data_IF_790160547407
#
_entry.id   IF_790160547407
#
_cell.length_a   1.000
_cell.length_b   1.000
_cell.length_c   1.000
_cell.angle_alpha   90.00
_cell.angle_beta   90.00
_cell.angle_gamma   90.00
#
_symmetry.space_group_name_H-M   'P 1'
#
loop_
_entity.id
_entity.type
_entity.pdbx_description
1 polymer ?
#
# COMPACT_ATOMS: atom_id res chain seq x y z
N UNK A 1 -11.99 8.43 28.09
CA UNK A 1 -11.85 8.75 26.51
C UNK A 1 -10.75 8.06 25.74
N UNK A 2 -9.70 8.63 26.31
CA UNK A 2 -7.98 8.81 26.07
C UNK A 2 -7.35 7.61 25.32
N UNK A 3 -7.62 6.53 26.34
CA UNK A 3 -7.10 4.94 26.92
C UNK A 3 -7.87 4.29 25.58
N UNK A 4 -9.24 4.35 25.50
CA UNK A 4 -9.89 3.33 24.41
C UNK A 4 -9.05 3.95 23.15
N UNK A 5 -9.53 5.09 22.36
CA UNK A 5 -9.01 5.56 21.68
C UNK A 5 -7.97 5.42 20.73
N UNK A 6 -6.86 5.59 22.00
CA UNK A 6 -5.18 4.67 22.09
C UNK A 6 -5.12 3.31 21.50
N UNK A 7 -6.24 2.56 22.33
CA UNK A 7 -6.11 1.14 22.19
C UNK A 7 -6.64 1.09 20.71
N UNK A 8 -7.70 1.05 20.55
CA UNK A 8 -8.31 1.22 19.57
C UNK A 8 -7.50 1.16 18.19
N UNK A 9 -6.89 2.47 18.28
CA UNK A 9 -5.50 3.13 16.94
C UNK A 9 -4.22 1.78 17.60
N UNK A 10 -3.86 1.58 18.71
CA UNK A 10 -3.45 0.08 18.74
C UNK A 10 -3.85 -0.86 18.16
N UNK A 11 -4.79 -1.62 18.01
CA UNK A 11 -5.32 -2.98 16.94
C UNK A 11 -5.91 -2.28 15.84
N UNK A 12 -5.68 -0.81 15.46
CA UNK A 12 -5.97 -0.61 13.93
C UNK A 12 -4.35 -0.79 13.56
N UNK A 13 -3.48 -0.54 13.96
CA UNK A 13 -1.75 -0.54 14.16
C UNK A 13 -1.08 -1.49 14.40
N UNK A 14 -1.75 -2.75 14.68
CA UNK A 14 -1.35 -3.82 14.47
C UNK A 14 -1.35 -4.57 13.25
N UNK A 15 -0.40 -4.52 12.60
CA UNK A 15 -0.34 -5.70 11.14
C UNK A 15 -0.53 -7.13 11.33
N UNK A 16 -2.08 -7.32 10.56
CA UNK A 16 -2.91 -8.04 10.53
C UNK A 16 -1.78 -9.30 10.29
N UNK A 17 -0.86 -10.08 10.69
CA UNK A 17 0.04 -11.39 10.89
C UNK A 17 -0.73 -12.78 10.83
N UNK A 18 -2.04 -12.90 10.84
CA UNK A 18 -2.74 -14.28 11.24
C UNK A 18 -2.71 -14.57 9.58
N UNK A 19 -2.88 -14.25 8.78
CA UNK A 19 -2.76 -14.78 7.07
C UNK A 19 -2.03 -14.72 6.31
N UNK A 20 -1.05 -15.64 6.41
CA UNK A 20 0.36 -15.51 5.51
C UNK A 20 -0.49 -15.67 3.96
N UNK A 21 -1.51 -16.26 3.26
CA UNK A 21 -1.82 -16.33 1.96
C UNK A 21 -2.83 -14.73 1.55
N UNK A 22 -3.28 -14.08 2.64
CA UNK A 22 -3.63 -12.79 2.77
C UNK A 22 -2.28 -11.87 2.36
N UNK A 23 -1.74 -11.85 3.48
CA UNK A 23 -0.41 -11.23 2.68
C UNK A 23 0.59 -10.79 1.74
N UNK A 24 0.20 -12.02 1.00
CA UNK A 24 0.79 -12.55 -0.37
C UNK A 24 -0.01 -11.91 -0.86
N UNK A 25 -1.14 -11.91 -1.08
CA UNK A 25 -2.42 -11.23 -1.99
C UNK A 25 -1.69 -9.44 -1.90
N UNK A 26 -2.01 -9.34 -0.88
CA UNK A 26 -1.76 -7.70 -0.79
C UNK A 26 -0.50 -7.36 -0.77
N UNK A 27 0.41 -7.99 -0.66
CA UNK A 27 1.77 -7.88 -1.24
C UNK A 27 1.89 -7.67 -3.03
N UNK A 28 1.38 -8.71 -3.63
CA UNK A 28 1.28 -8.54 -5.14
C UNK A 28 0.69 -7.41 -5.48
N UNK A 29 -0.36 -7.00 -4.92
CA UNK A 29 -1.92 -6.03 -5.24
C UNK A 29 -0.51 -4.47 -4.86
N UNK A 30 -0.35 -4.29 -3.87
CA UNK A 30 0.64 -3.06 -3.24
C UNK A 30 2.28 -3.02 -4.75
N UNK A 31 2.89 -4.26 -4.94
CA UNK A 31 3.64 -4.32 -5.93
C UNK A 31 3.49 -3.65 -7.43
N UNK A 32 2.41 -3.82 -7.36
CA UNK A 32 1.58 -2.80 -8.80
C UNK A 32 1.45 -1.51 -8.91
N UNK A 33 0.91 -0.98 -7.72
CA UNK A 33 0.39 0.26 -7.51
C UNK A 33 1.81 1.11 -7.16
N UNK A 34 2.27 0.84 -6.01
CA UNK A 34 3.71 1.52 -5.78
C UNK A 34 4.30 2.71 -6.97
N UNK A 35 4.90 1.09 -8.47
CA UNK A 35 5.18 2.21 -8.80
C UNK A 35 4.80 3.79 -9.77
N UNK A 36 3.42 3.45 -10.08
CA UNK A 36 2.61 4.66 -10.74
C UNK A 36 2.55 5.38 -9.22
N UNK A 37 2.54 4.97 -8.40
CA UNK A 37 2.82 6.46 -7.13
C UNK A 37 3.90 7.66 -6.78
N UNK A 38 4.99 6.52 -7.34
CA UNK A 38 6.06 7.07 -6.91
C UNK A 38 6.79 8.10 -8.32
N UNK A 39 5.83 7.47 -9.74
CA UNK A 39 6.34 8.16 -10.32
C UNK A 39 5.03 9.60 -10.81
N UNK A 40 3.72 9.46 -10.08
CA UNK A 40 2.90 10.72 -9.51
C UNK A 40 3.34 11.67 -8.97
N UNK A 41 4.22 10.96 -7.69
CA UNK A 41 5.23 11.89 -6.98
C UNK A 41 6.36 12.73 -7.42
N UNK A 42 7.01 12.10 -8.34
CA UNK A 42 8.06 12.87 -9.20
C UNK A 42 7.58 13.56 -9.85
N UNK A 43 6.76 13.67 -10.56
CA UNK A 43 6.17 14.35 -11.90
C UNK A 43 5.88 15.93 -11.12
N UNK A 44 4.71 15.67 -9.69
CA UNK A 44 4.19 16.97 -8.84
C UNK A 44 5.66 17.59 -8.34
N UNK A 45 6.70 17.03 -7.78
CA UNK A 45 7.86 17.27 -7.16
C UNK A 45 8.83 18.22 -8.18
N UNK A 46 8.94 17.92 -9.26
CA UNK A 46 9.76 18.45 -10.60
C UNK A 46 8.87 19.91 -10.92
N UNK A 47 7.65 19.97 -11.32
CA UNK A 47 6.57 20.56 -11.43
C UNK A 47 6.77 21.62 -10.23
N UNK A 48 6.49 21.25 -8.87
CA UNK A 48 6.61 22.57 -7.61
C UNK A 48 8.81 23.03 -7.63
N UNK A 49 9.31 22.28 -8.33
CA UNK A 49 10.24 22.68 -8.29
C UNK A 49 10.80 23.77 -9.63
N UNK A 50 10.49 23.59 -10.52
CA UNK A 50 10.08 24.39 -11.83
C UNK A 50 9.24 25.40 -11.12
N UNK A 51 8.30 25.66 -10.80
CA UNK A 51 7.53 27.20 -10.49
C UNK A 51 8.54 28.01 -9.83
N UNK A 52 9.52 27.43 -8.66
CA UNK A 52 9.87 27.86 -7.64
C UNK A 52 11.77 28.11 -8.30
N UNK A 53 11.72 28.22 -9.64
CA UNK A 53 13.61 27.60 -10.24
C UNK A 53 13.74 29.00 -10.54
N UNK A 54 12.98 30.01 -10.38
CA UNK A 54 13.94 31.62 -10.71
C UNK A 54 13.93 32.21 -9.42
N UNK A 55 12.71 31.27 -8.38
CA UNK A 55 13.07 32.75 -7.15
C UNK A 55 13.46 31.88 -5.80
N UNK A 56 13.43 30.45 -6.00
CA UNK A 56 14.46 30.24 -4.52
C UNK A 56 15.80 29.50 -5.02
N UNK A 57 16.96 29.32 -4.08
CA UNK A 57 17.65 29.05 -4.51
C UNK A 57 17.95 27.82 -4.92
N UNK A 58 19.16 27.15 -5.98
CA UNK A 58 19.68 26.53 -6.41
C UNK A 58 19.59 24.74 -6.08
N UNK A 59 20.21 25.13 -4.87
CA UNK A 59 19.92 24.06 -3.79
C UNK A 59 18.78 23.33 -3.58
N UNK A 60 17.69 24.17 -3.06
CA UNK A 60 16.21 23.46 -2.66
C UNK A 60 15.40 23.64 -4.06
N UNK A 61 15.62 23.58 -5.43
CA UNK A 61 14.82 23.95 -6.53
C UNK A 61 15.37 22.18 -7.85
N UNK A 62 16.81 22.10 -7.53
CA UNK A 62 17.54 21.07 -7.87
C UNK A 62 18.10 20.01 -7.04
N UNK A 63 18.91 20.17 -6.10
CA UNK A 63 19.35 19.27 -5.46
C UNK A 63 18.65 18.55 -4.64
N UNK A 64 17.83 18.90 -3.69
CA UNK A 64 16.56 18.06 -2.90
C UNK A 64 15.78 17.49 -3.99
N UNK A 65 15.11 18.32 -4.90
CA UNK A 65 14.51 17.26 -5.76
C UNK A 65 15.14 16.13 -6.54
N UNK A 66 16.26 16.26 -6.77
CA UNK A 66 16.87 14.95 -7.20
C UNK A 66 17.18 14.28 -6.48
N UNK A 67 17.56 14.55 -5.28
CA UNK A 67 18.03 13.50 -4.03
C UNK A 67 16.84 12.47 -3.49
N UNK A 68 15.26 13.28 -3.31
CA UNK A 68 14.30 12.53 -3.74
C UNK A 68 13.99 11.75 -4.74
N UNK A 69 14.39 12.22 -5.42
CA UNK A 69 14.20 11.15 -7.10
C UNK A 69 14.77 10.38 -6.63
N UNK A 70 16.36 10.25 -6.97
CA UNK A 70 17.28 8.83 -6.27
C UNK A 70 16.40 7.99 -5.42
N UNK A 71 16.23 8.50 -4.25
CA UNK A 71 14.96 7.74 -3.22
C UNK A 71 14.03 7.09 -3.53
N UNK A 72 13.06 7.59 -4.67
CA UNK A 72 11.93 7.32 -4.97
C UNK A 72 12.36 6.37 -6.11
N UNK A 73 12.68 6.41 -6.54
CA UNK A 73 13.59 5.76 -8.44
C UNK A 73 14.23 4.22 -7.77
N UNK A 74 14.74 4.36 -6.74
CA UNK A 74 15.42 2.99 -5.77
C UNK A 74 14.65 2.18 -5.95
N UNK A 75 13.76 2.62 -4.67
CA UNK A 75 12.51 2.02 -4.28
C UNK A 75 11.72 1.33 -5.52
N UNK A 76 10.94 2.10 -6.20
CA UNK A 76 10.39 1.99 -7.28
C UNK A 76 10.77 0.47 -8.30
N UNK A 77 12.06 1.22 -8.65
CA UNK A 77 13.07 -0.21 -9.33
C UNK A 77 12.81 -1.01 -8.45
N UNK A 78 13.16 -1.29 -7.84
CA UNK A 78 12.92 -2.71 -6.15
C UNK A 78 11.78 -3.50 -6.19
N UNK A 79 10.74 -2.54 -6.02
CA UNK A 79 9.60 -3.02 -5.98
C UNK A 79 9.30 -3.25 -7.20
N UNK A 80 9.35 -2.53 -8.54
CA UNK A 80 9.02 -3.40 -10.49
C UNK A 80 9.85 -4.82 -10.43
N UNK A 81 11.27 -4.74 -9.83
CA UNK A 81 11.93 -6.03 -9.90
C UNK A 81 11.18 -6.94 -8.71
N UNK A 82 10.86 -7.00 -7.93
CA UNK A 82 9.89 -7.76 -7.33
C UNK A 82 8.57 -8.07 -7.81
N UNK A 83 7.78 -7.86 -8.25
CA UNK A 83 7.01 -8.01 -8.93
C UNK A 83 6.30 -9.56 -9.48
N UNK A 84 7.52 -9.31 -10.43
CA UNK A 84 7.89 -10.88 -11.33
C UNK A 84 8.76 -11.55 -10.60
N UNK A 85 9.15 -12.31 -9.19
CA UNK A 85 9.43 -13.10 -8.50
C UNK A 85 8.55 -13.51 -7.46
N UNK A 86 8.50 -14.96 -6.96
CA UNK A 86 7.97 -16.15 -5.95
C UNK A 86 7.84 -14.94 -4.91
N UNK A 87 7.14 -15.03 -4.30
CA UNK A 87 6.48 -14.61 -3.18
C UNK A 87 7.92 -14.59 -1.85
N UNK A 88 8.67 -14.44 -1.32
CA UNK A 88 9.92 -14.88 -0.34
C UNK A 88 8.76 -15.13 0.72
N UNK A 89 9.49 -15.63 1.61
CA UNK A 89 8.94 -16.65 2.93
C UNK A 89 8.38 -15.42 4.22
N UNK A 90 7.09 -15.47 4.52
CA UNK A 90 6.43 -14.91 5.85
C UNK A 90 6.70 -14.09 6.20
N UNK A 91 7.72 -14.39 6.56
CA UNK A 91 8.45 -13.60 7.61
C UNK A 91 9.54 -12.72 6.94
N UNK A 92 10.13 -13.12 5.42
CA UNK A 92 10.79 -11.72 5.10
C UNK A 92 9.97 -10.95 4.59
N UNK A 93 8.70 -10.79 4.45
CA UNK A 93 7.72 -10.08 3.97
C UNK A 93 7.42 -9.29 5.32
N UNK A 94 7.08 -9.81 6.37
CA UNK A 94 6.72 -8.97 7.51
C UNK A 94 7.82 -7.82 8.07
N UNK A 95 9.06 -8.16 7.56
CA UNK A 95 9.99 -7.19 8.20
C UNK A 95 10.28 -6.29 6.99
N UNK A 96 10.51 -6.73 5.76
CA UNK A 96 9.98 -5.30 4.82
C UNK A 96 9.39 -4.68 4.67
N UNK A 97 8.34 -5.15 4.48
CA UNK A 97 6.98 -4.54 5.61
C UNK A 97 7.08 -3.31 6.46
N UNK A 98 7.61 -3.80 7.75
CA UNK A 98 8.10 -3.12 8.75
C UNK A 98 8.77 -2.14 8.38
N UNK A 99 10.21 -2.15 7.56
CA UNK A 99 10.78 -1.05 7.19
C UNK A 99 10.82 -0.37 6.20
N UNK A 100 9.80 -0.76 5.50
CA UNK A 100 8.94 0.72 4.50
C UNK A 100 7.78 1.03 4.97
N UNK A 101 7.38 0.52 6.23
CA UNK A 101 6.52 1.74 6.93
C UNK A 101 7.12 3.03 7.57
N UNK A 102 8.30 2.09 8.31
CA UNK A 102 9.15 3.38 8.86
C UNK A 102 10.00 4.64 8.02
N UNK A 103 10.22 3.72 6.92
CA UNK A 103 10.60 4.93 5.92
C UNK A 103 9.93 5.55 5.70
N UNK A 104 8.46 5.05 5.32
CA UNK A 104 7.59 6.11 4.38
C UNK A 104 7.26 7.07 4.97
N UNK A 105 7.48 7.63 6.48
CA UNK A 105 7.10 8.22 7.28
C UNK A 105 8.32 9.48 7.21
N UNK A 106 9.35 8.79 7.25
CA UNK A 106 10.46 9.90 7.01
C UNK A 106 10.32 10.33 5.73
N UNK A 107 10.27 9.88 4.49
CA UNK A 107 10.26 10.73 3.15
C UNK A 107 8.89 11.58 3.24
N UNK A 108 8.04 11.09 4.03
CA UNK A 108 6.68 11.60 3.87
C UNK A 108 7.40 13.25 4.49
N UNK A 109 8.00 12.99 5.44
CA UNK A 109 7.99 14.56 6.29
C UNK A 109 9.67 15.20 5.76
N UNK A 110 10.22 14.33 5.09
CA UNK A 110 11.66 14.78 4.32
C UNK A 110 10.91 15.95 3.20
N UNK A 111 9.62 15.09 2.68
CA UNK A 111 8.88 16.02 1.29
C UNK A 111 8.05 17.08 2.22
N UNK A 112 7.27 16.89 3.02
CA UNK A 112 6.37 17.88 3.71
C UNK A 112 7.55 19.48 4.37
N UNK A 113 8.81 19.05 4.88
CA UNK A 113 10.04 19.51 5.04
C UNK A 113 10.47 20.55 3.99
N UNK A 114 10.35 20.24 3.04
CA UNK A 114 11.18 20.97 1.81
C UNK A 114 9.91 21.27 0.71
N UNK A 115 9.02 21.02 0.54
CA UNK A 115 7.84 21.76 0.03
C UNK A 115 7.50 23.10 1.06
N UNK A 116 7.63 23.03 2.38
CA UNK A 116 7.43 23.67 3.24
C UNK A 116 8.27 25.08 3.55
N UNK A 117 9.75 24.64 3.02
CA UNK A 117 10.89 25.74 2.77
C UNK A 117 10.96 26.62 1.38
N UNK A 118 10.36 26.11 0.76
CA UNK A 118 9.91 26.94 -0.60
C UNK A 118 8.83 27.90 -0.27
N UNK A 119 7.73 27.82 0.57
CA UNK A 119 7.27 29.40 0.75
C UNK A 119 7.12 30.15 0.79
N UNK A 120 8.19 30.62 1.50
CA UNK A 120 8.74 32.00 1.60
C UNK A 120 9.37 32.61 0.70
N UNK A 121 9.83 31.68 -0.68
CA UNK A 121 10.56 32.35 -1.70
C UNK A 121 9.49 32.63 -3.35
N UNK A 122 7.99 32.36 -2.76
CA UNK A 122 7.16 32.13 -3.57
C UNK A 122 6.19 33.85 -3.52
N UNK A 123 5.44 33.83 -4.33
CA UNK A 123 4.27 35.03 -4.76
C UNK A 123 3.17 34.35 -4.21
N UNK A 124 1.77 34.97 -4.31
CA UNK A 124 0.26 34.24 -4.07
C UNK A 124 0.25 32.98 -4.45
N UNK A 125 0.48 33.19 -5.74
CA UNK A 125 0.62 31.77 -6.81
C UNK A 125 1.57 30.67 -6.00
N UNK A 126 2.35 30.46 -6.27
CA UNK A 126 3.61 29.84 -5.61
C UNK A 126 3.19 29.27 -4.68
N UNK A 127 2.81 30.59 -3.71
CA UNK A 127 2.44 29.86 -2.14
C UNK A 127 1.48 28.79 -2.29
N UNK A 128 0.23 29.30 -3.00
CA UNK A 128 -0.93 28.14 -3.60
C UNK A 128 -0.54 26.76 -4.04
N UNK A 129 0.01 27.40 -4.85
CA UNK A 129 0.92 25.73 -5.43
C UNK A 129 1.85 25.14 -4.50
N UNK A 130 2.20 25.29 -3.58
CA UNK A 130 2.82 24.74 -2.32
C UNK A 130 1.77 23.71 -1.62
N UNK A 131 0.43 25.17 -0.98
CA UNK A 131 -0.53 24.30 -0.83
C UNK A 131 -1.06 22.98 -1.53
N UNK A 132 -1.31 23.42 -2.68
CA UNK A 132 -1.58 22.07 -3.29
C UNK A 132 -1.18 21.06 -3.58
N UNK A 133 0.30 20.99 -3.69
CA UNK A 133 1.28 20.21 -3.92
C UNK A 133 0.78 19.12 -2.47
N UNK A 134 1.36 20.06 -1.60
CA UNK A 134 0.77 18.79 -0.12
C UNK A 134 -0.42 18.31 -0.07
N UNK A 135 -1.55 19.07 0.04
CA UNK A 135 -2.61 18.28 -0.29
C UNK A 135 -2.62 16.99 -1.66
N UNK A 136 -2.47 17.24 -2.25
CA UNK A 136 -2.24 15.98 -3.38
C UNK A 136 -1.26 15.16 -2.49
N UNK A 137 -0.44 15.23 -2.26
CA UNK A 137 0.42 14.69 -2.04
C UNK A 137 0.61 13.72 -0.62
N UNK A 138 -0.33 14.30 0.33
CA UNK A 138 -1.09 13.41 1.16
C UNK A 138 -2.29 12.59 1.16
N UNK A 139 -2.87 12.52 0.11
CA UNK A 139 -3.58 11.93 -0.46
C UNK A 139 -2.95 10.77 -1.28
N UNK A 140 -2.33 11.11 -2.14
CA UNK A 140 -1.20 10.10 -2.61
C UNK A 140 -0.24 9.28 -1.59
N UNK A 141 -0.39 10.02 -0.65
CA UNK A 141 0.39 9.14 0.44
C UNK A 141 -0.54 8.16 1.01
N UNK A 142 -1.75 8.74 1.53
CA UNK A 142 -2.38 7.38 1.91
C UNK A 142 -3.26 6.43 1.37
N UNK A 143 -3.21 6.92 -0.14
CA UNK A 143 -3.71 5.51 -0.75
C UNK A 143 -2.18 4.97 -1.30
N UNK A 144 -0.87 5.12 -1.47
CA UNK A 144 -0.05 3.88 -1.59
C UNK A 144 0.15 3.22 -0.37
N UNK A 145 -0.22 3.56 0.73
CA UNK A 145 -0.03 3.01 2.36
C UNK A 145 -1.57 2.18 2.39
N UNK A 146 -2.41 2.17 1.27
CA UNK A 146 -3.66 1.27 1.25
C UNK A 146 -3.39 0.15 1.79
N UNK A 147 -2.35 -1.05 1.86
CA UNK A 147 -2.10 -2.18 2.17
C UNK A 147 -1.41 -2.15 3.81
N UNK A 148 -0.81 -0.60 4.04
CA UNK A 148 -0.03 -0.71 5.51
C UNK A 148 -0.42 0.48 6.17
N UNK A 149 -1.91 -0.12 6.82
CA UNK A 149 -2.44 0.85 7.75
C UNK A 149 -2.09 1.85 8.66
N UNK A 150 -0.75 1.31 9.29
CA UNK A 150 -0.12 1.92 10.16
C UNK A 150 0.54 2.97 9.91
N UNK A 151 0.99 2.86 8.49
CA UNK A 151 1.68 3.79 7.84
C UNK A 151 1.14 5.00 7.26
N UNK A 152 0.26 4.82 6.40
CA UNK A 152 -0.99 5.62 5.90
C UNK A 152 -1.00 6.63 7.15
N UNK A 153 -1.58 5.94 8.44
CA UNK A 153 -1.84 6.83 9.46
C UNK A 153 -1.03 7.73 9.92
N UNK A 154 0.42 7.12 10.37
CA UNK A 154 1.01 8.14 10.60
C UNK A 154 1.80 8.80 10.12
N UNK A 155 2.06 8.74 8.35
CA UNK A 155 2.03 9.63 7.47
C UNK A 155 0.53 10.56 7.43
N UNK A 156 -0.03 10.94 7.29
CA UNK A 156 -1.25 11.33 7.19
C UNK A 156 -1.22 12.27 8.58
N UNK A 157 -0.95 12.25 9.94
CA UNK A 157 -0.60 12.48 10.78
C UNK A 157 -0.13 13.07 10.92
N UNK A 158 1.37 12.68 10.52
CA UNK A 158 2.66 13.62 10.59
C UNK A 158 2.32 14.82 9.44
N UNK A 159 2.27 15.06 7.96
CA UNK A 159 1.97 15.68 7.16
C UNK A 159 0.73 16.54 7.26
N UNK A 160 -0.62 16.22 8.24
CA UNK A 160 -1.14 17.28 8.40
C UNK A 160 -0.89 17.96 9.36
N UNK A 161 -0.42 17.28 10.33
CA UNK A 161 -0.17 17.91 11.80
C UNK A 161 0.82 19.55 11.42
N UNK A 162 1.96 18.89 10.29
CA UNK A 162 2.80 19.87 10.01
C UNK A 162 2.15 20.81 8.84
N UNK A 163 1.25 20.81 8.32
CA UNK A 163 1.11 21.28 7.20
C UNK A 163 -0.56 22.33 7.98
N UNK A 164 -1.21 22.43 8.65
CA UNK A 164 -1.89 22.79 10.11
C UNK A 164 -1.15 23.49 10.66
N UNK A 165 -0.29 23.19 11.19
CA UNK A 165 0.82 23.91 12.36
C UNK A 165 1.16 25.59 11.67
N UNK A 166 1.84 24.68 9.97
CA UNK A 166 2.50 26.17 9.26
C UNK A 166 0.96 27.03 8.76
N UNK A 167 -0.08 27.01 8.00
CA UNK A 167 -0.81 27.22 7.37
C UNK A 167 -1.61 28.14 8.12
N UNK A 168 -2.25 27.36 9.94
CA UNK A 168 -2.69 28.84 10.57
C UNK A 168 -1.86 29.63 10.87
N UNK A 169 0.00 29.46 11.25
CA UNK A 169 0.72 30.46 11.86
C UNK A 169 0.72 31.60 10.62
N UNK A 170 0.10 31.44 9.52
CA UNK A 170 -0.02 32.39 8.46
C UNK A 170 -0.95 33.32 8.83
N UNK A 171 -1.80 33.45 9.20
CA UNK A 171 -3.13 33.95 9.63
C UNK A 171 -4.10 34.85 8.48
N UNK A 172 -3.37 34.01 7.43
CA UNK A 172 -4.48 34.11 6.25
C UNK A 172 -5.62 33.04 6.04
N UNK A 173 -6.81 33.87 5.90
CA UNK A 173 -7.69 33.08 5.94
C UNK A 173 -8.18 32.04 4.99
N UNK A 174 -7.34 31.53 3.33
CA UNK A 174 -7.68 31.82 2.98
C UNK A 174 -6.98 30.26 2.36
N UNK A 175 -5.63 30.40 3.25
CA UNK A 175 -4.83 29.52 4.01
C UNK A 175 -5.33 28.40 4.86
N UNK A 176 -6.08 29.12 6.21
CA UNK A 176 -6.47 28.26 7.14
C UNK A 176 -7.83 27.27 6.54
N UNK A 177 -8.86 27.69 5.88
CA UNK A 177 -10.03 27.51 5.16
C UNK A 177 -9.03 25.77 4.05
N UNK A 178 -8.32 26.14 3.57
CA UNK A 178 -7.25 25.24 2.67
C UNK A 178 -6.71 24.12 3.61
N UNK A 179 -6.16 24.35 4.85
CA UNK A 179 -5.75 23.34 5.48
C UNK A 179 -7.08 22.54 6.81
N UNK A 180 -8.00 23.08 6.60
CA UNK A 180 -9.26 22.79 7.55
C UNK A 180 -9.72 21.70 6.52
N UNK A 181 -9.97 22.06 4.70
CA UNK A 181 -10.41 21.13 3.60
C UNK A 181 -9.21 19.86 3.51
N UNK A 182 -7.78 20.09 3.52
CA UNK A 182 -7.03 19.28 3.41
C UNK A 182 -7.07 18.16 4.90
N UNK A 183 -7.81 18.40 5.87
CA UNK A 183 -7.96 17.48 7.11
C UNK A 183 -8.61 16.67 6.73
N UNK A 184 -10.09 17.52 6.59
CA UNK A 184 -11.64 16.60 5.91
C UNK A 184 -11.25 15.62 5.08
N UNK A 185 -10.54 15.85 3.68
CA UNK A 185 -10.60 15.16 2.82
C UNK A 185 -9.61 14.12 3.15
N UNK A 186 -8.38 14.14 4.05
CA UNK A 186 -7.62 13.21 4.48
C UNK A 186 -8.17 12.22 5.57
N UNK A 187 -9.16 12.72 6.28
CA UNK A 187 -10.42 11.87 7.14
C UNK A 187 -10.94 10.95 6.04
N UNK A 188 -11.85 11.55 4.98
CA UNK A 188 -12.37 10.60 4.42
C UNK A 188 -11.59 9.71 3.66
N UNK A 189 -10.43 9.99 3.04
CA UNK A 189 -9.54 9.04 2.84
C UNK A 189 -8.84 7.85 3.65
N UNK A 190 -9.09 8.08 4.69
CA UNK A 190 -8.55 6.97 5.23
C UNK A 190 -9.91 6.43 5.92
N UNK A 191 -11.30 6.70 5.97
CA UNK A 191 -12.17 6.26 5.97
C UNK A 191 -12.11 5.16 5.08
N UNK A 192 -12.04 5.39 3.56
CA UNK A 192 -11.79 5.09 2.09
C UNK A 192 -10.97 3.69 2.15
N UNK A 193 -9.90 3.80 2.97
CA UNK A 193 -8.87 3.19 3.02
C UNK A 193 -9.49 1.92 3.94
N UNK A 194 -9.97 2.29 4.92
CA UNK A 194 -10.00 1.60 6.04
C UNK A 194 -11.82 0.00 5.33
N UNK A 195 -12.58 0.59 4.65
CA UNK A 195 -13.68 0.28 4.26
C UNK A 195 -12.88 -0.59 2.71
N UNK A 196 -12.18 -0.21 2.08
CA UNK A 196 -11.40 -0.97 0.82
C UNK A 196 -10.42 -2.46 1.81
N UNK A 197 -10.11 -2.01 2.88
CA UNK A 197 -9.24 -3.05 3.41
C UNK A 197 -9.67 -4.55 4.30
N UNK A 198 -11.08 -3.84 4.43
CA UNK A 198 -12.06 -5.09 5.02
C UNK A 198 -12.86 -5.74 4.23
N UNK A 199 -13.00 -5.12 2.62
CA UNK A 199 -13.57 -5.99 1.57
C UNK A 199 -12.60 -6.95 1.56
N UNK A 200 -11.28 -6.73 1.08
CA UNK A 200 -10.05 -7.06 0.85
C UNK A 200 -9.74 -8.50 1.93
N UNK A 201 -10.07 -8.17 3.14
CA UNK A 201 -10.11 -8.98 4.23
C UNK A 201 -11.53 -10.22 4.39
N UNK A 202 -12.68 -9.81 3.98
CA UNK A 202 -13.48 -10.47 3.43
C UNK A 202 -13.65 -11.40 2.16
N UNK A 203 -13.18 -10.83 1.48
CA UNK A 203 -12.92 -11.82 -0.10
C UNK A 203 -12.01 -12.78 0.08
N UNK A 204 -10.58 -12.49 0.60
CA UNK A 204 -10.00 -13.60 1.16
C UNK A 204 -10.46 -14.60 1.97
N UNK A 205 -11.23 -14.25 2.91
CA UNK A 205 -12.01 -15.14 3.88
C UNK A 205 -13.11 -15.92 2.97
N UNK A 206 -13.55 -15.64 2.45
CA UNK A 206 -14.55 -16.27 1.69
C UNK A 206 -13.65 -17.15 0.60
N UNK A 207 -12.96 -16.76 -0.21
CA UNK A 207 -12.09 -17.52 -0.67
C UNK A 207 -11.61 -18.97 -0.14
N UNK A 208 -10.88 -18.43 1.06
CA UNK A 208 -9.98 -19.89 1.67
C UNK A 208 -11.75 -20.96 1.75
N UNK A 209 -12.78 -20.09 2.43
CA UNK A 209 -13.77 -20.81 3.04
C UNK A 209 -14.55 -21.85 1.86
N UNK A 210 -14.38 -21.16 0.65
CA UNK A 210 -15.27 -21.54 -0.97
C UNK A 210 -14.21 -22.78 -1.26
N UNK A 211 -12.69 -22.85 -0.90
CA UNK A 211 -11.45 -24.05 -1.44
C UNK A 211 -11.64 -25.16 -0.27
N UNK A 212 -11.79 -24.77 1.12
CA UNK A 212 -12.30 -26.02 2.20
C UNK A 212 -12.90 -26.32 2.04
N UNK A 213 -14.84 -25.91 1.28
CA UNK A 213 -15.69 -26.39 1.15
C UNK A 213 -15.79 -27.17 -0.49
N UNK A 214 -15.23 -26.72 -1.25
CA UNK A 214 -14.46 -27.50 -2.95
C UNK A 214 -13.89 -28.82 -2.57
N UNK A 215 -12.54 -28.60 -1.21
CA UNK A 215 -12.47 -29.80 -1.24
C UNK A 215 -12.92 -30.86 -0.72
N UNK A 216 -13.60 -30.55 0.64
CA UNK A 216 -14.59 -31.40 1.37
C UNK A 216 -15.70 -31.70 0.18
N UNK A 217 -15.97 -31.25 -0.45
CA UNK A 217 -17.25 -31.77 -1.50
C UNK A 217 -16.53 -32.30 -3.06
N UNK A 218 -15.29 -32.49 -2.93
CA UNK A 218 -14.36 -33.57 -3.73
C UNK A 218 -13.94 -34.80 -2.88
N UNK A 219 -13.82 -34.57 -1.63
CA UNK A 219 -13.33 -35.62 -0.64
C UNK A 219 -15.08 -36.72 -0.52
N UNK A 220 -15.80 -36.25 -0.10
CA UNK A 220 -17.31 -36.68 -0.42
C UNK A 220 -17.69 -37.33 -1.27
N UNK A 221 -17.33 -36.46 -2.96
CA UNK A 221 -18.15 -37.08 -3.88
C UNK A 221 -17.40 -37.95 -4.63
N UNK A 222 -16.04 -38.63 -3.86
CA UNK A 222 -15.19 -39.79 -3.90
C UNK A 222 -14.80 -40.51 -2.90
N UNK A 223 -15.44 -40.15 -2.48
CA UNK A 223 -15.50 -41.26 -1.02
C UNK A 223 -16.96 -41.81 -0.74
N UNK A 224 -16.80 -43.18 0.08
CA UNK A 224 -18.16 -43.71 0.49
C UNK A 224 -18.27 -43.34 1.69
N UNK A 225 -19.81 -42.80 2.03
CA UNK A 225 -19.79 -42.19 3.26
C UNK A 225 -20.20 -42.98 4.64
N UNK A 226 -20.36 -44.33 4.07
CA UNK A 226 -20.53 -45.75 5.17
C UNK A 226 -19.50 -46.13 5.62
N UNK A 227 -18.40 -46.37 4.56
CA UNK A 227 -16.87 -47.02 4.47
C UNK A 227 -15.83 -46.14 5.04
N UNK A 228 -15.97 -45.09 4.08
CA UNK A 228 -14.69 -43.86 4.64
C UNK A 228 -13.73 -44.18 3.34
N UNK A 229 -14.41 -45.31 2.43
CA UNK A 229 -13.60 -46.24 1.16
C UNK A 229 -13.33 -45.35 0.06
N UNK A 230 -12.29 -45.50 -0.77
CA UNK A 230 -12.86 -44.88 -2.12
C UNK A 230 -14.25 -45.07 -2.69
N UNK A 231 -14.86 -44.36 -3.68
CA UNK A 231 -15.94 -44.93 -4.33
C UNK A 231 -15.52 -45.18 -5.80
N UNK A 232 -16.66 -46.43 -6.01
CA UNK A 232 -16.74 -46.80 -7.44
C UNK A 232 -16.09 -45.21 -8.79
N UNK A 233 -16.48 -44.61 -8.12
CA UNK A 233 -16.11 -43.33 -9.48
C UNK A 233 -14.61 -43.09 -9.46
N UNK A 234 -14.23 -42.70 -8.06
CA UNK A 234 -12.90 -42.98 -7.81
C UNK A 234 -11.87 -44.03 -7.80
N UNK A 235 -12.52 -45.53 -7.80
CA UNK A 235 -11.79 -46.49 -7.91
C UNK A 235 -11.20 -46.67 -9.85
N UNK A 236 -12.57 -46.21 -10.79
CA UNK A 236 -12.56 -46.42 -12.00
C UNK A 236 -11.27 -45.38 -12.59
N UNK A 237 -11.47 -44.12 -12.02
CA UNK A 237 -10.71 -43.18 -12.38
C UNK A 237 -9.55 -43.64 -12.57
N UNK A 238 -9.05 -44.38 -10.74
CA UNK A 238 -7.46 -44.63 -10.55
C UNK A 238 -7.51 -45.69 -11.67
N UNK A 239 -8.03 -46.62 -11.87
CA UNK A 239 -7.86 -48.08 -12.59
C UNK A 239 -7.47 -47.36 -14.03
N UNK A 240 -8.11 -46.31 -14.89
CA UNK A 240 -7.82 -46.35 -15.91
C UNK A 240 -6.51 -45.33 -16.24
N UNK A 241 -6.49 -44.79 -15.28
CA UNK A 241 -5.15 -43.65 -15.30
C UNK A 241 -3.92 -45.00 -15.23
N UNK A 242 -4.09 -45.43 -14.23
CA UNK A 242 -2.85 -46.89 -13.95
C UNK A 242 -2.90 -47.70 -15.06
N UNK A 243 -3.73 -47.86 -16.04
CA UNK A 243 -3.90 -48.88 -17.25
C UNK A 243 -3.43 -47.89 -18.39
N UNK A 244 -3.22 -46.68 -18.51
CA UNK A 244 -2.83 -45.76 -19.83
C UNK A 244 -1.15 -45.24 -19.15
N UNK A 245 -1.03 -45.28 -17.51
CA UNK A 245 0.50 -45.68 -17.77
C UNK A 245 1.28 -46.56 -17.83
N UNK A 246 0.75 -47.42 -17.89
CA UNK A 246 1.09 -48.77 -18.21
C UNK A 246 1.25 -49.18 -20.15
N UNK A 247 0.50 -48.84 -20.14
CA UNK A 247 0.71 -49.20 -21.94
C UNK A 247 1.53 -48.19 -22.17
N UNK A 248 1.29 -46.87 -21.58
CA UNK A 248 2.55 -45.90 -22.15
C UNK A 248 3.98 -46.05 -22.21
N UNK A 249 4.05 -46.91 -20.57
CA UNK A 249 5.69 -47.81 -20.35
C UNK A 249 5.73 -48.78 -21.19
N UNK A 250 5.03 -49.67 -21.69
CA UNK A 250 5.09 -50.41 -22.93
C UNK A 250 5.51 -49.74 -23.99
N UNK A 251 5.20 -49.02 -24.64
CA UNK A 251 5.27 -48.09 -26.28
C UNK A 251 6.63 -47.69 -26.21
N UNK A 252 6.98 -47.13 -24.75
CA UNK A 252 8.77 -46.25 -24.99
C UNK A 252 9.44 -47.70 -25.33
N UNK A 253 9.24 -48.49 -25.55
CA UNK A 253 10.75 -49.31 -25.73
C UNK A 253 10.41 -49.46 -27.23
#
# INVERSE_FOLDING_TARGET
>A
MLKKLVSALRTVMSVPADNPRLLQAQYVALSRQLPLMYFVRLVNTWALAFTHWATAPMWLTLLVPALLTIVCAIRARKWLLTVNRPPPAPTTILATLRETNGLAGVIAAGFAAWSLSLYPYGDAYAQAHVAFFMGITVIVCIFCMMHLRPAALTTAVVVNTAFVIFFASTHNITFIATAVNIVLVSIGMLIILQYQYRDLTSLVNVQIRTEQLSNENLLLANQDSLTGLPNRRQFFQTLDTAMQEALAQRTGL
#
